data_IF_990459176040
#
_entry.id   IF_990459176040
#
_cell.length_a   1.000
_cell.length_b   1.000
_cell.length_c   1.000
_cell.angle_alpha   90.00
_cell.angle_beta   90.00
_cell.angle_gamma   90.00
#
_symmetry.space_group_name_H-M   'P 1'
#
loop_
_entity.id
_entity.type
_entity.pdbx_description
1 polymer ?
#
# COMPACT_ATOMS: atom_id res chain seq x y z
N UNK A 1 -66.06 19.65 -34.17
CA UNK A 1 -64.25 20.16 -34.08
C UNK A 1 -63.92 20.00 -33.16
N UNK A 2 -62.91 18.81 -33.48
CA UNK A 2 -61.92 18.06 -32.61
C UNK A 2 -60.95 19.16 -31.65
N UNK A 3 -61.15 18.65 -29.92
CA UNK A 3 -59.99 19.14 -28.99
C UNK A 3 -58.90 18.46 -29.44
N UNK A 4 -57.83 19.06 -29.30
CA UNK A 4 -56.28 18.26 -29.29
C UNK A 4 -56.17 17.98 -28.77
N UNK A 5 -55.09 16.58 -28.53
CA UNK A 5 -54.67 15.55 -27.25
C UNK A 5 -54.03 16.83 -26.06
N UNK A 6 -54.16 16.35 -25.06
CA UNK A 6 -53.51 16.67 -23.33
C UNK A 6 -51.94 16.48 -23.61
N UNK A 7 -51.16 17.23 -23.29
CA UNK A 7 -49.53 17.20 -23.11
C UNK A 7 -49.43 15.78 -22.42
N UNK A 8 -48.16 14.91 -22.56
CA UNK A 8 -47.83 13.64 -21.90
C UNK A 8 -47.71 14.02 -20.28
N UNK A 9 -47.92 13.29 -19.33
CA UNK A 9 -47.12 13.73 -17.58
C UNK A 9 -46.02 13.80 -17.57
N UNK A 10 -45.30 15.06 -16.92
CA UNK A 10 -43.84 14.89 -16.51
C UNK A 10 -43.56 13.33 -15.86
N UNK A 11 -42.53 12.41 -16.33
CA UNK A 11 -42.51 11.29 -15.98
C UNK A 11 -40.87 11.51 -14.90
N UNK A 12 -41.52 11.19 -13.84
CA UNK A 12 -40.92 10.65 -12.05
C UNK A 12 -39.47 10.75 -12.93
N UNK A 13 -38.01 11.33 -11.89
CA UNK A 13 -37.29 10.92 -12.40
C UNK A 13 -37.02 9.55 -11.13
N UNK A 14 -36.49 8.56 -12.91
CA UNK A 14 -36.00 7.09 -12.42
C UNK A 14 -35.07 7.19 -10.49
N UNK A 15 -35.36 6.91 -9.87
CA UNK A 15 -34.09 6.42 -8.66
C UNK A 15 -32.93 6.19 -8.70
N UNK A 16 -31.82 7.70 -8.91
CA UNK A 16 -30.45 6.66 -9.43
C UNK A 16 -30.00 5.78 -8.52
N UNK A 17 -28.77 4.65 -8.43
CA UNK A 17 -28.66 3.80 -8.04
C UNK A 17 -27.85 4.62 -6.40
N UNK A 18 -28.46 4.40 -5.56
CA UNK A 18 -27.79 5.10 -4.15
C UNK A 18 -26.65 4.30 -3.37
N UNK A 19 -25.15 4.14 -3.96
CA UNK A 19 -24.68 3.81 -2.94
C UNK A 19 -24.52 3.72 -2.00
N UNK A 20 -24.45 2.68 -1.54
CA UNK A 20 -24.73 2.73 0.27
C UNK A 20 -23.80 3.93 1.07
N UNK A 21 -24.89 4.37 1.24
CA UNK A 21 -23.75 5.88 2.44
C UNK A 21 -22.49 4.55 3.32
N UNK A 22 -21.45 5.25 3.62
CA UNK A 22 -20.32 5.18 4.50
C UNK A 22 -21.07 4.87 6.21
N UNK A 23 -20.83 3.72 6.27
CA UNK A 23 -21.64 3.37 7.66
C UNK A 23 -20.73 4.02 8.76
N UNK A 24 -21.52 5.01 9.41
CA UNK A 24 -20.47 5.29 10.50
C UNK A 24 -19.58 4.55 11.62
N UNK A 25 -18.39 5.17 11.14
CA UNK A 25 -17.23 4.06 11.86
C UNK A 25 -16.44 3.46 10.99
N UNK A 26 -16.86 3.25 9.60
CA UNK A 26 -15.90 2.71 8.73
C UNK A 26 -14.80 3.95 8.13
N UNK A 27 -13.42 3.65 8.34
CA UNK A 27 -12.28 3.86 7.58
C UNK A 27 -12.04 3.31 6.41
N UNK A 28 -11.87 3.78 5.21
CA UNK A 28 -11.35 3.40 4.24
C UNK A 28 -9.48 3.27 4.26
N UNK A 29 -8.99 1.71 3.69
CA UNK A 29 -7.78 1.41 3.90
C UNK A 29 -7.43 1.50 2.16
N UNK A 30 -6.19 2.22 1.73
CA UNK A 30 -6.15 1.93 0.76
C UNK A 30 -4.51 1.25 0.18
N UNK A 31 -3.99 0.71 -0.57
CA UNK A 31 -2.16 0.65 -0.88
C UNK A 31 -2.09 1.37 -1.65
N UNK A 32 -1.05 2.39 -1.36
CA UNK A 32 -0.31 2.97 -2.60
C UNK A 32 0.76 2.33 -2.47
N UNK A 33 1.23 1.89 -4.20
CA UNK A 33 1.98 1.40 -4.85
C UNK A 33 3.11 2.37 -5.63
N UNK A 34 4.36 1.96 -5.28
CA UNK A 34 5.46 2.50 -6.19
C UNK A 34 6.47 1.15 -7.11
N UNK A 35 6.88 2.04 -8.07
CA UNK A 35 7.92 1.90 -8.97
C UNK A 35 9.30 2.27 -8.58
N UNK A 36 9.61 1.43 -7.18
CA UNK A 36 11.17 2.22 -7.54
C UNK A 36 11.79 2.04 -8.55
N UNK A 37 11.96 1.59 -9.72
CA UNK A 37 12.43 1.22 -10.87
C UNK A 37 12.14 2.75 -11.86
N UNK A 38 11.01 2.86 -11.56
CA UNK A 38 10.18 4.06 -12.54
C UNK A 38 10.19 3.92 -13.94
N UNK A 39 10.13 2.42 -14.36
CA UNK A 39 9.72 1.75 -15.46
C UNK A 39 11.15 1.58 -16.17
N UNK A 40 12.63 1.23 -15.15
CA UNK A 40 13.32 1.16 -15.95
C UNK A 40 12.86 -0.60 -15.46
N UNK A 41 13.20 -1.52 -14.47
CA UNK A 41 12.76 -2.63 -14.65
C UNK A 41 11.74 -3.55 -15.96
N UNK A 42 11.08 -3.11 -16.12
CA UNK A 42 10.24 -2.85 -17.16
C UNK A 42 10.68 -3.34 -18.33
N UNK A 43 11.89 -1.98 -18.80
CA UNK A 43 12.40 -1.99 -19.83
C UNK A 43 13.50 -3.41 -20.17
N UNK A 44 14.04 -3.69 -18.84
CA UNK A 44 15.88 -3.99 -18.75
C UNK A 44 15.67 -5.07 -18.28
N UNK A 45 14.45 -5.60 -17.43
CA UNK A 45 14.18 -7.05 -16.83
C UNK A 45 14.30 -8.41 -18.01
N UNK A 46 13.84 -8.29 -19.25
CA UNK A 46 14.06 -9.54 -20.13
C UNK A 46 15.33 -9.72 -20.56
N UNK A 47 16.19 -8.68 -20.52
CA UNK A 47 17.76 -8.74 -21.23
C UNK A 47 18.37 -9.34 -19.88
N UNK A 48 18.28 -8.79 -18.67
CA UNK A 48 19.02 -8.55 -17.19
C UNK A 48 19.01 -10.00 -16.50
N UNK A 49 17.66 -10.58 -16.44
CA UNK A 49 16.91 -11.70 -16.07
C UNK A 49 16.21 -12.24 -16.88
N UNK A 50 15.69 -12.00 -17.86
CA UNK A 50 15.45 -13.44 -19.01
C UNK A 50 14.00 -13.83 -18.65
N UNK A 51 13.79 -12.45 -17.82
CA UNK A 51 12.28 -12.66 -17.26
C UNK A 51 11.76 -11.10 -17.06
N UNK A 52 10.58 -11.26 -17.72
CA UNK A 52 10.20 -10.00 -17.79
C UNK A 52 9.07 -9.60 -16.30
N UNK A 53 9.74 -8.63 -15.25
CA UNK A 53 8.90 -7.90 -14.38
C UNK A 53 8.49 -6.55 -14.79
N UNK A 54 7.18 -6.47 -14.21
CA UNK A 54 6.42 -4.73 -14.45
C UNK A 54 6.71 -3.82 -13.39
N UNK A 55 7.94 -3.88 -12.71
CA UNK A 55 8.14 -3.25 -11.96
C UNK A 55 8.82 -3.66 -10.14
N UNK A 56 9.83 -2.88 -9.61
CA UNK A 56 10.10 -2.81 -8.11
C UNK A 56 9.36 -2.70 -7.36
N UNK A 57 8.16 -3.26 -6.40
CA UNK A 57 7.16 -2.98 -6.12
C UNK A 57 7.83 -2.29 -4.72
N UNK A 58 7.45 -0.95 -3.89
CA UNK A 58 7.28 -0.41 -2.85
C UNK A 58 6.22 0.12 -2.61
N UNK A 59 5.34 -0.67 -1.32
CA UNK A 59 4.38 -0.06 -0.59
C UNK A 59 4.02 0.37 0.62
N UNK A 60 2.93 0.93 0.69
CA UNK A 60 2.33 1.60 1.83
C UNK A 60 0.71 2.01 1.97
N UNK A 61 0.69 1.52 3.48
CA UNK A 61 -1.41 1.55 3.68
C UNK A 61 -1.03 2.98 3.94
N UNK A 62 -2.60 3.48 3.13
CA UNK A 62 -3.03 4.58 3.82
C UNK A 62 -4.64 4.33 4.86
N UNK A 63 -4.78 5.28 5.74
CA UNK A 63 -5.24 5.78 6.39
C UNK A 63 -5.23 6.30 7.50
N UNK A 64 -6.87 7.04 7.65
CA UNK A 64 -6.53 8.07 8.72
C UNK A 64 -5.87 9.34 8.10
N UNK A 65 -5.94 9.59 6.81
CA UNK A 65 -5.68 10.51 5.64
C UNK A 65 -3.61 11.10 6.09
N UNK A 66 -3.22 9.31 6.52
CA UNK A 66 -1.89 9.55 6.62
C UNK A 66 -1.17 8.07 6.04
N UNK A 67 0.03 8.00 5.49
CA UNK A 67 0.90 6.88 4.99
C UNK A 67 1.59 6.24 6.02
N UNK A 68 1.10 4.79 5.96
CA UNK A 68 2.23 3.66 6.85
C UNK A 68 3.12 2.98 5.79
N UNK A 69 4.41 3.21 6.21
CA UNK A 69 5.23 2.20 5.67
C UNK A 69 6.22 1.65 6.64
N UNK A 70 6.71 0.78 6.28
CA UNK A 70 8.27 0.42 6.73
C UNK A 70 9.03 -0.25 5.97
N UNK A 71 11.08 0.28 6.84
CA UNK A 71 11.70 0.47 5.92
C UNK A 71 12.80 0.43 7.27
N UNK A 72 14.17 0.33 6.89
CA UNK A 72 15.58 -0.02 7.29
C UNK A 72 15.63 1.37 8.94
N UNK A 73 14.85 1.87 9.07
CA UNK A 73 14.75 2.46 10.47
C UNK A 73 13.72 1.83 11.00
N UNK A 74 12.87 1.50 10.97
CA UNK A 74 11.44 0.75 11.30
C UNK A 74 10.25 1.34 10.29
N UNK A 75 8.91 1.51 11.21
CA UNK A 75 7.58 2.02 10.69
C UNK A 75 7.89 3.23 10.81
N UNK A 76 7.55 3.68 9.92
CA UNK A 76 7.33 5.35 9.45
C UNK A 76 6.01 5.79 9.25
N UNK A 77 5.97 7.21 9.15
CA UNK A 77 4.19 7.70 9.12
C UNK A 77 5.02 8.67 8.11
N UNK A 78 4.42 9.19 7.15
CA UNK A 78 4.04 10.76 6.51
C UNK A 78 2.72 10.94 6.27
N UNK A 79 2.10 12.21 5.17
CA UNK A 79 1.32 12.43 4.52
C UNK A 79 1.19 11.23 3.26
N UNK A 80 0.00 11.09 2.61
CA UNK A 80 -0.30 10.35 1.75
C UNK A 80 0.77 11.00 0.51
N UNK A 81 1.75 10.47 -0.44
CA UNK A 81 2.95 10.99 -1.34
C UNK A 81 3.80 12.08 -1.06
N UNK A 82 4.27 11.64 0.79
CA UNK A 82 4.42 12.83 1.11
C UNK A 82 6.22 12.45 1.42
N UNK A 83 6.76 11.36 0.84
CA UNK A 83 8.20 10.67 0.72
C UNK A 83 8.72 11.36 -0.93
N UNK A 84 10.01 11.16 -0.66
CA UNK A 84 10.74 11.40 -1.82
C UNK A 84 10.38 11.11 -3.35
N UNK A 85 9.24 9.71 -3.59
CA UNK A 85 9.23 9.18 -4.23
C UNK A 85 8.18 9.51 -4.91
N UNK A 86 7.19 10.96 -4.33
CA UNK A 86 6.28 11.59 -4.76
C UNK A 86 4.80 10.72 -4.99
N UNK A 87 3.70 10.89 -5.31
CA UNK A 87 2.46 10.23 -5.52
C UNK A 87 3.09 9.16 -6.11
N UNK A 88 1.99 8.12 -5.91
CA UNK A 88 1.97 6.38 -5.93
C UNK A 88 1.72 6.58 -7.79
N UNK A 89 2.43 5.35 -8.16
CA UNK A 89 2.41 4.86 -9.56
C UNK A 89 0.63 4.25 -9.38
N UNK A 90 0.39 3.56 -9.01
CA UNK A 90 -1.36 3.06 -8.33
C UNK A 90 -1.24 3.02 -7.22
N UNK A 91 -2.74 3.03 -6.91
CA UNK A 91 -3.69 2.88 -5.77
C UNK A 91 -4.77 1.39 -5.59
N UNK A 92 -4.45 0.75 -4.64
CA UNK A 92 -5.46 -0.39 -4.46
C UNK A 92 -6.53 0.02 -3.90
N UNK A 93 -7.65 -0.41 -3.86
CA UNK A 93 -8.92 -0.49 -2.81
C UNK A 93 -8.74 -1.53 -2.35
N UNK A 94 -8.48 -1.36 -0.51
CA UNK A 94 -8.65 -2.54 0.43
C UNK A 94 -9.88 -2.95 1.03
N UNK A 95 -10.77 -2.06 1.00
CA UNK A 95 -11.95 -2.00 1.54
C UNK A 95 -11.73 -0.92 2.85
N UNK A 96 -12.62 -1.37 3.75
CA UNK A 96 -13.02 -0.84 5.49
C UNK A 96 -12.88 -1.30 6.47
N UNK A 97 -12.64 -0.57 6.90
CA UNK A 97 -12.06 -1.22 8.81
C UNK A 97 -12.60 -0.18 9.77
N UNK A 98 -13.57 -0.87 10.59
CA UNK A 98 -13.81 -0.18 12.03
C UNK A 98 -13.15 -0.16 13.26
N UNK A 99 -11.89 -0.38 12.71
CA UNK A 99 -10.73 -0.35 14.04
C UNK A 99 -10.42 0.83 13.76
N UNK A 100 -10.55 1.46 15.05
CA UNK A 100 -10.05 3.11 15.71
C UNK A 100 -8.47 3.48 15.18
N UNK A 101 -8.40 4.94 14.67
CA UNK A 101 -7.30 4.90 14.68
C UNK A 101 -6.09 4.98 15.70
N UNK A 102 -6.87 5.15 17.19
CA UNK A 102 -6.12 4.46 18.62
C UNK A 102 -5.75 3.49 18.64
N UNK A 103 -6.38 2.26 18.47
CA UNK A 103 -5.96 0.65 18.02
C UNK A 103 -5.40 0.39 16.99
N UNK A 104 -5.60 1.21 16.04
CA UNK A 104 -4.15 0.75 14.98
C UNK A 104 -2.89 1.53 15.57
N UNK A 105 -2.91 2.50 15.76
CA UNK A 105 -1.62 3.07 16.17
C UNK A 105 -0.82 2.28 17.28
N UNK A 106 -1.68 1.67 18.06
CA UNK A 106 -1.42 0.90 19.51
C UNK A 106 -0.86 -0.33 18.80
N UNK A 107 -1.12 -0.80 17.76
CA UNK A 107 -0.61 -1.96 16.91
C UNK A 107 0.63 -1.85 16.11
N UNK A 108 0.37 -0.99 15.81
CA UNK A 108 1.99 -0.17 15.42
C UNK A 108 3.17 -0.52 15.96
N UNK A 109 2.60 0.10 17.21
CA UNK A 109 3.83 0.47 18.12
C UNK A 109 4.36 -1.13 18.58
N UNK A 110 3.23 -1.94 18.36
CA UNK A 110 3.65 -3.26 19.22
C UNK A 110 4.40 -4.23 18.12
N UNK A 111 4.31 -3.61 16.91
CA UNK A 111 4.72 -4.64 15.34
C UNK A 111 6.33 -4.00 15.70
N UNK A 112 6.29 -2.48 15.55
CA UNK A 112 7.82 -1.76 15.36
C UNK A 112 8.91 -2.11 16.81
N UNK A 113 8.16 -2.30 17.76
CA UNK A 113 8.67 -3.01 19.23
C UNK A 113 9.20 -4.45 18.81
N UNK A 114 8.66 -5.32 17.89
CA UNK A 114 8.46 -6.77 18.26
C UNK A 114 9.09 -7.16 16.53
N UNK A 115 8.10 -7.31 15.71
CA UNK A 115 8.41 -8.12 14.82
C UNK A 115 9.31 -6.57 13.78
N UNK A 116 8.57 -5.52 13.50
CA UNK A 116 9.12 -4.55 12.60
C UNK A 116 10.19 -3.55 12.74
N UNK A 117 11.08 -4.18 13.59
CA UNK A 117 11.95 -3.31 13.94
C UNK A 117 13.05 -2.78 12.60
N UNK A 118 13.62 -1.54 12.61
CA UNK A 118 14.46 -1.27 11.69
C UNK A 118 15.53 -2.25 11.38
N UNK A 119 15.84 -3.16 12.68
CA UNK A 119 17.05 -4.20 12.32
C UNK A 119 16.68 -5.07 11.71
N UNK A 120 15.45 -5.78 11.60
CA UNK A 120 15.17 -6.57 10.98
C UNK A 120 14.43 -6.42 9.55
N UNK A 121 14.94 -4.92 8.98
CA UNK A 121 14.45 -5.57 7.77
C UNK A 121 15.42 -5.82 6.80
N UNK A 122 14.71 -7.03 5.86
CA UNK A 122 15.37 -7.93 4.80
C UNK A 122 14.56 -7.60 3.61
N UNK A 123 15.65 -7.10 2.78
CA UNK A 123 14.84 -6.78 1.41
C UNK A 123 13.95 -8.37 0.89
N UNK A 124 14.42 -9.35 0.84
CA UNK A 124 13.83 -10.21 0.71
C UNK A 124 12.69 -11.19 1.50
N UNK A 125 12.12 -11.02 2.65
CA UNK A 125 11.82 -11.54 2.95
C UNK A 125 11.06 -10.67 4.19
N UNK A 126 11.04 -9.49 4.47
CA UNK A 126 10.92 -8.98 5.71
C UNK A 126 11.34 -7.47 5.14
N UNK A 127 10.12 -6.90 4.45
CA UNK A 127 10.11 -5.57 3.54
C UNK A 127 8.99 -4.97 3.43
N UNK A 128 8.82 -3.89 2.98
CA UNK A 128 7.54 -3.10 3.15
C UNK A 128 6.38 -3.55 2.57
N UNK A 129 6.48 -4.53 2.03
CA UNK A 129 5.47 -4.97 0.90
C UNK A 129 4.79 -6.15 1.85
N UNK A 130 5.95 -6.89 2.96
CA UNK A 130 5.32 -7.75 4.21
C UNK A 130 4.68 -7.22 5.15
N UNK A 131 5.46 -6.09 5.62
CA UNK A 131 4.45 -4.98 6.64
C UNK A 131 2.89 -4.61 5.98
N UNK A 132 2.48 -4.00 5.08
CA UNK A 132 1.66 -3.63 4.02
C UNK A 132 0.76 -4.95 3.66
N UNK A 133 0.91 -6.51 3.95
CA UNK A 133 0.18 -7.02 3.91
C UNK A 133 -0.05 -7.65 5.01
N UNK A 134 0.62 -7.67 6.23
CA UNK A 134 -0.14 -7.91 7.44
C UNK A 134 -0.45 -6.58 8.15
N UNK A 135 -0.18 -5.61 8.16
CA UNK A 135 -1.30 -4.49 8.70
C UNK A 135 -2.53 -4.41 7.53
N UNK A 136 -2.47 -4.88 6.19
CA UNK A 136 -4.02 -5.17 5.38
C UNK A 136 -4.90 -6.28 5.99
N UNK A 137 -3.80 -7.35 6.05
CA UNK A 137 -4.98 -8.03 6.87
C UNK A 137 -5.38 -8.16 8.38
N UNK A 138 -5.03 -7.28 8.87
CA UNK A 138 -5.18 -6.58 10.48
C UNK A 138 -6.72 -5.75 10.07
N UNK A 139 -6.47 -5.06 9.00
CA UNK A 139 -7.49 -3.86 9.11
C UNK A 139 -9.05 -4.72 8.49
N UNK A 140 -8.07 -5.51 7.18
CA UNK A 140 -9.31 -5.76 6.28
C UNK A 140 -9.85 -6.71 6.27
N UNK A 141 -9.06 -7.89 6.85
CA UNK A 141 -8.81 -9.06 6.81
C UNK A 141 -8.81 -9.76 5.20
N UNK A 142 -7.77 -9.14 4.36
CA UNK A 142 -7.60 -9.07 2.74
C UNK A 142 -6.09 -8.94 3.15
N UNK A 143 -5.45 -9.79 1.78
CA UNK A 143 -4.06 -9.80 1.54
C UNK A 143 -3.86 -8.54 0.24
N UNK A 144 -2.44 -7.83 0.14
CA UNK A 144 -2.33 -7.62 -0.99
C UNK A 144 -2.29 -7.95 -2.60
N UNK A 145 -2.30 -7.44 -3.19
CA UNK A 145 -1.81 -8.17 -4.34
C UNK A 145 -1.04 -9.29 -4.33
N UNK A 146 -1.15 -10.59 -5.14
CA UNK A 146 0.20 -11.40 -4.87
C UNK A 146 1.44 -10.77 -5.81
N UNK A 147 0.94 -10.21 -6.91
CA UNK A 147 2.28 -9.77 -7.74
C UNK A 147 3.33 -9.10 -7.35
N UNK A 148 3.15 -8.71 -5.92
CA UNK A 148 3.62 -7.30 -5.91
C UNK A 148 4.19 -8.52 -4.54
N UNK A 149 3.91 -9.82 -3.23
CA UNK A 149 4.40 -10.19 -2.53
C UNK A 149 5.11 -10.98 -3.15
N UNK A 150 4.92 -11.59 -4.35
CA UNK A 150 5.77 -13.12 -5.22
C UNK A 150 7.17 -12.13 -6.16
N UNK A 151 7.20 -10.85 -5.72
CA UNK A 151 8.18 -10.28 -6.79
C UNK A 151 9.79 -10.91 -6.68
N UNK A 152 9.83 -11.04 -5.38
CA UNK A 152 11.29 -10.82 -5.01
C UNK A 152 11.53 -12.47 -5.26
N UNK A 153 10.40 -13.26 -4.89
CA UNK A 153 10.88 -15.13 -5.26
C UNK A 153 10.96 -15.13 -6.74
N UNK A 154 10.08 -14.30 -7.64
CA UNK A 154 10.11 -14.21 -9.16
C UNK A 154 11.79 -13.61 -10.00
N UNK A 155 12.22 -12.93 -8.94
CA UNK A 155 13.76 -12.20 -9.31
C UNK A 155 14.75 -13.50 -9.05
N UNK A 156 14.40 -14.15 -7.74
CA UNK A 156 15.14 -15.35 -7.14
C UNK A 156 14.99 -16.74 -7.51
N UNK A 157 14.25 -16.81 -8.48
CA UNK A 157 14.05 -18.07 -9.96
C UNK A 157 15.09 -18.17 -10.59
N UNK A 158 15.70 -17.08 -10.87
CA UNK A 158 16.48 -16.55 -12.07
C UNK A 158 18.19 -16.76 -11.81
N UNK A 159 18.50 -17.25 -12.76
CA UNK A 159 20.28 -17.26 -12.36
C UNK A 159 21.11 -16.26 -12.24
N UNK A 160 20.83 -14.91 -12.77
CA UNK A 160 20.51 -13.57 -12.04
C UNK A 160 20.48 -13.44 -10.54
N UNK A 161 19.10 -13.57 -10.55
CA UNK A 161 18.75 -12.91 -9.04
C UNK A 161 19.59 -13.89 -7.96
N UNK A 162 20.27 -15.32 -8.45
CA UNK A 162 21.05 -15.61 -7.23
C UNK A 162 21.88 -15.50 -7.14
N UNK A 163 22.68 -14.92 -8.31
CA UNK A 163 24.30 -14.34 -8.54
C UNK A 163 23.81 -12.93 -7.65
N UNK A 164 22.90 -12.30 -7.88
CA UNK A 164 22.80 -11.05 -7.00
C UNK A 164 22.56 -10.88 -5.84
N UNK A 165 22.25 -12.15 -5.09
CA UNK A 165 21.30 -12.58 -3.50
C UNK A 165 22.63 -11.85 -2.74
N UNK A 166 23.92 -12.02 -2.92
CA UNK A 166 25.17 -11.64 -1.08
C UNK A 166 24.83 -10.19 -1.58
N UNK A 167 24.84 -8.74 -3.09
CA UNK A 167 24.22 -7.65 -3.54
C UNK A 167 23.06 -7.22 -2.15
N UNK A 168 22.22 -7.91 -2.22
CA UNK A 168 20.76 -7.10 -2.35
C UNK A 168 20.32 -7.80 -0.78
N UNK A 169 21.12 -8.81 -0.30
CA UNK A 169 21.00 -8.99 1.13
C UNK A 169 21.60 -7.81 1.65
N UNK A 170 22.06 -6.82 1.05
CA UNK A 170 23.08 -5.68 2.07
C UNK A 170 22.46 -4.72 1.42
N UNK A 171 20.99 -4.79 1.08
CA UNK A 171 19.90 -3.57 0.33
C UNK A 171 18.93 -3.68 1.85
N UNK A 172 19.45 -1.73 2.12
CA UNK A 172 18.18 -1.03 2.85
C UNK A 172 17.18 -0.46 2.07
N UNK A 173 15.76 -0.48 2.40
CA UNK A 173 15.59 0.47 1.50
C UNK A 173 14.62 1.42 3.11
N UNK A 174 14.51 2.73 2.87
CA UNK A 174 13.76 3.51 3.63
C UNK A 174 13.98 4.64 2.63
N UNK A 175 12.31 5.33 2.15
CA UNK A 175 12.03 6.27 1.10
C UNK A 175 12.37 7.54 2.35
N UNK A 176 13.17 8.63 2.20
CA UNK A 176 13.40 9.79 3.03
C UNK A 176 11.40 10.48 2.95
N UNK A 177 11.44 11.07 3.81
CA UNK A 177 10.66 12.30 4.24
C UNK A 177 9.35 11.25 4.92
N UNK A 178 9.46 10.37 5.32
CA UNK A 178 8.70 9.83 6.40
C UNK A 178 9.43 10.07 8.20
N UNK A 179 8.34 10.43 9.00
CA UNK A 179 9.24 10.15 10.38
C UNK A 179 9.26 8.79 11.12
N UNK A 180 10.17 8.43 11.70
CA UNK A 180 10.01 6.88 12.53
C UNK A 180 9.03 7.34 13.42
N UNK A 181 8.56 6.11 13.36
CA UNK A 181 6.68 5.83 14.31
C UNK A 181 7.37 5.82 15.87
N UNK A 182 7.48 6.50 16.69
CA UNK A 182 7.86 6.60 18.06
C UNK A 182 7.06 7.05 19.08
N UNK A 183 6.58 6.25 19.69
CA UNK A 183 5.25 6.99 20.55
C UNK A 183 5.49 7.21 21.69
N UNK A 184 6.51 7.15 22.19
CA UNK A 184 7.44 7.14 23.50
C UNK A 184 7.52 9.00 23.79
N UNK A 185 6.97 10.13 22.91
CA UNK A 185 7.08 11.99 23.07
C UNK A 185 5.84 12.42 23.15
N UNK A 186 4.83 11.72 22.96
CA UNK A 186 3.58 12.46 23.27
C UNK A 186 2.56 13.21 24.34
N UNK A 187 3.74 12.74 25.36
CA UNK A 187 3.30 12.99 26.57
C UNK A 187 4.63 14.20 27.30
N UNK A 188 4.45 15.20 27.26
CA UNK A 188 5.04 16.83 27.81
C UNK A 188 4.25 18.00 27.58
#
# INVERSE_FOLDING_TARGET
>A
MDQPPAPPSPQRPEPQPQFPASQPGAHLVKLYVYDLSRGMARRLSPVMLGKQLEGIWHTAIIIYEDEFFYGSTGISSCPPGGTLLGPPDAVVDLGSTEVTEEIFLEYLTALGESMFRGESYNLFDHNCNTFSNEVAQFLTGKKIPSYITDLLSEILSTPFGQALRPLLDSVQIQPPGGNTFNRHNAQS
#
